data_IF_901810057741
#
_entry.id   IF_901810057741
#
_cell.length_a   1.000
_cell.length_b   1.000
_cell.length_c   1.000
_cell.angle_alpha   90.00
_cell.angle_beta   90.00
_cell.angle_gamma   90.00
#
_symmetry.space_group_name_H-M   'P 1'
#
loop_
_entity.id
_entity.type
_entity.pdbx_description
1 polymer ?
#
# COMPACT_ATOMS: atom_id res chain seq x y z
N UNK A 1 -4.40 -25.29 8.61
CA UNK A 1 -6.00 -25.02 7.81
C UNK A 1 -5.62 -24.48 6.49
N UNK A 2 -5.07 -24.70 5.41
CA UNK A 2 -5.29 -23.43 4.41
C UNK A 2 -6.31 -23.02 4.53
N UNK A 3 -6.84 -21.32 4.51
CA UNK A 3 -7.80 -21.30 3.50
C UNK A 3 -8.11 -21.13 2.17
N UNK A 4 -7.36 -21.86 1.26
CA UNK A 4 -7.60 -21.84 0.19
C UNK A 4 -6.51 -23.55 -0.39
N UNK A 5 -7.92 -24.14 -1.36
CA UNK A 5 -6.77 -25.37 -1.59
C UNK A 5 -5.82 -24.67 -2.93
N UNK A 6 -4.42 -25.71 -2.27
CA UNK A 6 -3.20 -25.77 -3.22
C UNK A 6 -3.46 -25.15 -4.90
N UNK A 7 -4.53 -25.86 -5.39
CA UNK A 7 -4.80 -25.75 -6.84
C UNK A 7 -5.41 -24.27 -6.81
N UNK A 8 -5.92 -23.56 -6.49
CA UNK A 8 -6.19 -21.71 -6.31
C UNK A 8 -5.45 -20.98 -5.94
N UNK A 9 -4.13 -21.70 -5.19
CA UNK A 9 -2.91 -20.69 -4.50
C UNK A 9 -2.54 -20.13 -5.78
N UNK A 10 -2.12 -20.32 -6.85
CA UNK A 10 -1.85 -18.92 -7.86
C UNK A 10 -2.50 -18.03 -8.26
N UNK A 11 -4.28 -18.13 -8.28
CA UNK A 11 -4.75 -16.96 -8.77
C UNK A 11 -4.85 -16.36 -7.47
N UNK A 12 -5.14 -16.63 -6.36
CA UNK A 12 -4.86 -15.93 -5.03
C UNK A 12 -3.80 -15.07 -4.89
N UNK A 13 -2.82 -15.52 -5.36
CA UNK A 13 -1.61 -14.75 -4.96
C UNK A 13 -1.42 -13.44 -6.16
N UNK A 14 -2.27 -13.72 -7.59
CA UNK A 14 -2.42 -13.19 -8.21
C UNK A 14 -3.59 -11.63 -8.01
N UNK A 15 -4.91 -12.14 -7.85
CA UNK A 15 -5.81 -11.29 -6.94
C UNK A 15 -5.11 -10.64 -5.58
N UNK A 16 -4.34 -11.13 -4.73
CA UNK A 16 -4.46 -10.63 -3.45
C UNK A 16 -3.00 -9.20 -4.33
N UNK A 17 -2.25 -9.37 -4.90
CA UNK A 17 -1.70 -8.56 -5.46
C UNK A 17 -3.02 -7.35 -6.01
N UNK A 18 -3.74 -7.39 -6.70
CA UNK A 18 -4.38 -6.45 -7.60
C UNK A 18 -5.51 -5.34 -6.18
N UNK A 19 -5.95 -6.53 -5.72
CA UNK A 19 -6.40 -5.72 -4.52
C UNK A 19 -5.85 -5.04 -3.60
N UNK A 20 -4.53 -5.21 -3.71
CA UNK A 20 -3.49 -4.60 -2.59
C UNK A 20 -3.20 -3.14 -3.77
N UNK A 21 -2.92 -2.79 -4.72
CA UNK A 21 -2.92 -2.55 -5.44
C UNK A 21 -3.47 -1.18 -5.38
N UNK A 22 -5.51 -1.29 -5.36
CA UNK A 22 -6.46 -0.78 -5.79
C UNK A 22 -6.61 -0.20 -4.60
N UNK A 23 -6.18 -0.52 -3.17
CA UNK A 23 -7.00 -0.33 -2.22
C UNK A 23 -6.04 1.20 -1.83
N UNK A 24 -6.21 2.34 -1.04
CA UNK A 24 -5.50 3.44 -0.74
C UNK A 24 -4.47 2.52 0.71
N UNK A 25 -3.15 3.22 0.69
CA UNK A 25 -2.49 2.03 1.55
C UNK A 25 -2.45 3.02 2.84
N UNK A 26 -3.18 4.40 2.79
CA UNK A 26 -3.53 5.18 4.01
C UNK A 26 -4.53 5.91 3.86
N UNK A 27 -5.03 6.44 5.00
CA UNK A 27 -6.56 7.45 5.06
C UNK A 27 -5.95 8.43 6.42
N UNK A 28 -5.30 9.63 6.18
CA UNK A 28 -5.48 10.67 7.18
C UNK A 28 -6.49 11.36 7.57
N UNK A 29 -6.89 11.68 8.65
CA UNK A 29 -7.94 12.74 8.66
C UNK A 29 -7.22 13.72 9.73
N UNK A 30 -7.28 14.91 9.40
CA UNK A 30 -7.15 16.01 10.49
C UNK A 30 -8.43 16.99 10.50
N UNK A 31 -9.18 17.58 11.83
CA UNK A 31 -9.71 17.86 12.09
C UNK A 31 -9.69 19.42 13.25
N UNK A 32 -8.81 20.22 13.39
CA UNK A 32 -8.67 20.83 13.88
C UNK A 32 -9.35 21.57 15.03
N UNK A 33 -9.43 20.96 16.47
CA UNK A 33 -10.93 21.09 17.78
C UNK A 33 -10.55 22.64 18.07
N UNK A 34 -9.53 23.63 17.66
CA UNK A 34 -9.23 24.86 18.40
C UNK A 34 -9.26 25.88 17.42
N UNK A 35 -9.14 25.29 16.33
CA UNK A 35 -9.36 26.56 15.03
C UNK A 35 -10.61 27.59 15.02
N UNK A 36 -10.83 28.94 15.14
CA UNK A 36 -12.05 29.51 14.89
C UNK A 36 -12.94 29.34 13.46
N UNK A 37 -12.34 28.24 12.33
CA UNK A 37 -13.06 27.75 11.06
C UNK A 37 -12.98 26.22 11.35
N UNK A 38 -13.92 26.09 11.21
CA UNK A 38 -14.29 24.35 11.23
C UNK A 38 -13.79 23.84 9.81
N UNK A 39 -12.47 23.70 9.70
CA UNK A 39 -12.30 22.56 8.02
C UNK A 39 -11.87 21.09 8.74
N UNK A 40 -12.18 20.29 7.80
CA UNK A 40 -11.30 18.81 7.89
C UNK A 40 -10.55 18.17 6.77
N UNK A 41 -9.42 18.27 6.91
CA UNK A 41 -8.72 17.82 6.36
C UNK A 41 -8.09 16.52 5.88
N UNK A 42 -8.49 15.75 4.88
CA UNK A 42 -8.54 14.44 4.45
C UNK A 42 -7.63 13.92 3.38
N UNK A 43 -6.58 12.87 3.56
CA UNK A 43 -5.95 12.78 2.59
C UNK A 43 -6.35 10.82 2.17
N UNK A 44 -6.28 10.68 1.09
CA UNK A 44 -6.42 9.28 0.59
C UNK A 44 -5.03 9.06 -0.09
N UNK A 45 -4.58 8.34 0.35
CA UNK A 45 -3.07 7.62 -0.20
C UNK A 45 -3.24 6.21 -1.10
N UNK A 46 -2.97 6.56 -2.23
CA UNK A 46 -2.76 5.39 -2.99
C UNK A 46 -1.44 5.05 -3.41
N UNK A 47 -0.91 3.68 -3.65
CA UNK A 47 0.34 2.94 -3.93
C UNK A 47 1.19 4.37 -4.67
N UNK A 48 0.56 4.48 -6.21
CA UNK A 48 1.56 5.78 -6.89
C UNK A 48 0.56 7.08 -6.75
N UNK A 49 -0.31 7.61 -6.48
CA UNK A 49 -1.01 8.90 -6.19
C UNK A 49 -1.96 9.31 -5.06
N UNK A 50 -2.01 10.38 -4.32
CA UNK A 50 -3.21 10.51 -3.44
C UNK A 50 -3.85 11.37 -3.63
N UNK A 51 -5.01 12.13 -3.13
CA UNK A 51 -5.69 12.72 -2.85
C UNK A 51 -6.18 13.25 -1.78
N UNK A 52 -6.20 14.98 -1.40
CA UNK A 52 -6.45 15.56 -0.59
C UNK A 52 -7.56 16.57 -0.69
N UNK A 53 -7.95 16.93 0.38
CA UNK A 53 -9.51 17.48 0.50
C UNK A 53 -9.54 18.01 1.59
N UNK A 54 -9.42 19.54 1.59
CA UNK A 54 -10.01 20.58 2.34
C UNK A 54 -11.74 20.76 2.55
N UNK A 55 -12.42 20.10 3.52
CA UNK A 55 -13.70 20.47 3.82
C UNK A 55 -13.83 21.36 4.44
N UNK A 56 -15.20 22.22 3.99
CA UNK A 56 -15.92 23.42 5.45
C UNK A 56 -14.93 24.87 5.45
N UNK A 57 -13.50 24.61 3.79
CA UNK A 57 -12.83 26.42 3.39
C UNK A 57 -13.25 26.40 2.00
N UNK A 58 -13.21 27.68 1.91
CA UNK A 58 -13.12 27.79 0.78
C UNK A 58 -11.92 27.92 0.03
N UNK A 59 -11.08 27.48 0.76
CA UNK A 59 -9.43 27.73 -0.10
C UNK A 59 -8.88 26.82 -0.93
N UNK A 60 -8.32 27.22 -1.76
CA UNK A 60 -8.39 25.98 -3.21
C UNK A 60 -7.38 25.10 -2.25
N UNK A 61 -7.03 23.74 -2.49
CA UNK A 61 -5.85 22.52 -2.20
C UNK A 61 -5.59 22.19 -3.57
N UNK A 62 -4.49 21.83 -4.29
CA UNK A 62 -4.27 20.86 -5.19
C UNK A 62 -4.50 19.47 -4.89
N UNK A 63 -5.22 19.16 -5.47
CA UNK A 63 -5.99 17.92 -4.93
C UNK A 63 -5.66 16.47 -5.14
N UNK A 64 -5.00 16.14 -6.09
CA UNK A 64 -4.24 15.36 -6.94
C UNK A 64 -2.99 15.45 -6.54
N UNK A 65 -1.66 14.09 -6.11
CA UNK A 65 -0.07 14.42 -6.43
C UNK A 65 0.28 13.46 -6.68
N UNK A 66 1.14 13.04 -7.09
CA UNK A 66 2.08 11.63 -7.41
C UNK A 66 2.78 11.55 -6.16
N UNK A 67 3.04 10.34 -5.86
CA UNK A 67 3.60 9.07 -4.96
C UNK A 67 5.55 10.21 -5.15
N UNK A 68 5.50 10.37 -6.31
CA UNK A 68 6.97 10.35 -6.59
C UNK A 68 7.33 12.18 -6.17
N UNK A 69 6.35 12.75 -6.52
CA UNK A 69 6.78 14.38 -5.92
C UNK A 69 6.32 14.43 -4.46
N UNK A 70 5.63 13.41 -3.54
CA UNK A 70 5.14 13.56 -2.31
C UNK A 70 6.48 14.11 -1.05
N UNK A 71 7.61 13.83 -1.70
CA UNK A 71 8.94 14.54 -0.62
C UNK A 71 8.80 15.83 -1.11
N UNK A 72 8.37 16.20 -1.99
CA UNK A 72 8.95 17.61 -2.47
C UNK A 72 7.52 19.10 -2.08
N UNK A 73 6.35 18.16 -1.93
CA UNK A 73 5.49 18.81 -1.68
C UNK A 73 5.49 19.03 0.31
N UNK A 74 5.87 17.89 1.07
CA UNK A 74 5.18 17.49 2.26
C UNK A 74 6.45 19.05 3.29
N UNK A 75 5.90 19.51 4.16
CA UNK A 75 7.11 19.85 5.24
C UNK A 75 8.17 19.16 5.57
N UNK A 76 9.30 19.30 6.53
CA UNK A 76 10.47 18.87 6.58
C UNK A 76 10.31 17.54 7.73
N UNK A 77 9.56 17.69 8.47
CA UNK A 77 9.24 16.96 9.37
C UNK A 77 8.18 15.72 8.94
N UNK A 78 7.88 15.52 8.15
CA UNK A 78 6.74 14.35 7.49
C UNK A 78 7.50 13.72 5.99
N UNK A 79 8.86 14.50 5.98
CA UNK A 79 9.40 13.81 4.79
C UNK A 79 10.04 12.64 4.60
N UNK A 80 10.38 12.57 5.91
CA UNK A 80 10.82 10.91 5.86
C UNK A 80 9.60 9.63 5.25
N UNK A 81 8.13 9.76 5.96
CA UNK A 81 7.80 9.26 5.85
C UNK A 81 7.00 9.23 3.96
N UNK A 82 7.07 10.23 3.34
CA UNK A 82 6.88 10.28 1.88
C UNK A 82 7.84 9.81 1.62
N UNK A 83 9.36 9.66 1.64
CA UNK A 83 10.41 8.69 0.80
C UNK A 83 9.53 7.40 1.15
N UNK A 84 9.48 6.75 2.59
CA UNK A 84 9.46 5.85 3.12
C UNK A 84 8.09 5.26 1.70
N UNK A 85 7.35 5.85 2.02
CA UNK A 85 6.31 5.77 0.96
C UNK A 85 5.97 5.55 -0.91
N UNK A 86 7.07 6.42 -1.07
CA UNK A 86 8.18 6.13 -2.13
C UNK A 86 8.70 4.77 -2.20
N UNK A 87 9.84 4.27 -1.64
CA UNK A 87 10.29 3.19 -1.87
C UNK A 87 9.09 2.05 -1.70
N UNK A 88 8.10 2.24 -0.75
CA UNK A 88 7.16 1.17 -0.65
C UNK A 88 6.25 1.28 -2.08
N UNK A 89 6.38 1.72 -2.76
CA UNK A 89 5.40 2.22 -4.17
C UNK A 89 6.30 1.41 -4.76
N UNK A 90 7.44 1.88 -4.82
CA UNK A 90 8.53 1.33 -6.16
C UNK A 90 9.20 -0.59 -5.78
N UNK A 91 8.82 -0.88 -4.32
CA UNK A 91 8.65 -2.23 -4.20
C UNK A 91 7.62 -2.65 -4.56
N UNK A 92 6.61 -2.29 -4.40
CA UNK A 92 5.13 -2.84 -5.01
C UNK A 92 5.23 -3.07 -6.29
N UNK A 93 5.53 -2.05 -6.95
CA UNK A 93 5.80 -2.81 -8.71
C UNK A 93 6.27 -4.33 -8.74
N UNK A 94 6.82 -4.69 -8.15
CA UNK A 94 7.78 -6.27 -8.18
C UNK A 94 6.41 -6.99 -8.13
N UNK A 95 5.41 -7.48 -7.44
CA UNK A 95 4.64 -8.35 -7.02
C UNK A 95 3.33 -7.80 -8.22
N UNK A 96 3.27 -6.71 -8.30
CA UNK A 96 2.15 -6.16 -9.63
C UNK A 96 2.56 -6.62 -10.56
N UNK A 97 4.40 -6.59 -10.94
CA UNK A 97 4.82 -7.02 -12.42
C UNK A 97 4.56 -8.66 -12.50
N UNK A 98 5.19 -9.42 -11.05
CA UNK A 98 4.71 -10.89 -11.25
C UNK A 98 3.27 -11.41 -11.14
N UNK A 99 2.45 -10.56 -11.21
CA UNK A 99 0.88 -10.76 -10.76
C UNK A 99 0.70 -11.14 -12.77
N UNK A 100 0.99 -9.75 -13.32
CA UNK A 100 0.55 -9.81 -14.54
C UNK A 100 1.59 -10.95 -15.51
N UNK A 101 2.82 -10.97 -15.03
CA UNK A 101 3.34 -11.77 -15.61
C UNK A 101 2.80 -13.41 -15.60
N UNK A 102 1.90 -13.61 -14.24
CA UNK A 102 1.79 -15.18 -13.92
C UNK A 102 0.65 -15.03 -14.77
N UNK A 103 -0.59 -13.61 -15.24
CA UNK A 103 -1.43 -13.67 -15.72
C UNK A 103 -1.41 -14.10 -16.86
N UNK A 104 -0.13 -13.83 -17.79
CA UNK A 104 0.27 -13.47 -19.35
C UNK A 104 1.13 -15.09 -19.69
N UNK A 105 1.75 -15.60 -18.69
CA UNK A 105 2.66 -16.68 -18.88
C UNK A 105 2.10 -17.87 -17.80
N UNK A 106 1.37 -18.65 -16.93
CA UNK A 106 1.72 -19.43 -15.76
C UNK A 106 2.42 -20.36 -16.06
N UNK A 107 1.93 -20.90 -17.12
CA UNK A 107 2.96 -22.12 -17.23
C UNK A 107 4.71 -22.15 -17.07
N UNK A 108 5.02 -20.95 -17.34
CA UNK A 108 6.21 -20.56 -17.45
C UNK A 108 6.66 -19.86 -16.03
N UNK A 109 5.90 -19.28 -15.88
CA UNK A 109 6.00 -18.68 -13.94
C UNK A 109 6.16 -20.01 -12.95
N UNK A 110 5.01 -20.67 -13.28
CA UNK A 110 4.18 -22.27 -12.60
C UNK A 110 6.26 -23.40 -12.94
N UNK A 111 6.98 -23.13 -13.76
CA UNK A 111 7.89 -24.00 -14.07
C UNK A 111 9.07 -23.33 -13.82
N UNK A 112 9.22 -22.20 -12.93
CA UNK A 112 10.38 -21.73 -12.32
C UNK A 112 10.78 -22.55 -10.94
N UNK A 113 12.42 -22.12 -10.93
CA UNK A 113 12.87 -23.03 -10.03
C UNK A 113 12.46 -22.69 -8.86
N UNK A 114 11.63 -21.63 -8.31
CA UNK A 114 11.14 -21.40 -7.28
C UNK A 114 9.54 -21.26 -6.76
N UNK A 115 9.40 -21.67 -5.94
CA UNK A 115 8.31 -21.78 -5.65
C UNK A 115 7.60 -19.84 -6.08
N UNK A 116 6.15 -19.65 -7.28
CA UNK A 116 6.13 -18.86 -7.57
C UNK A 116 4.45 -17.94 -6.63
N UNK A 117 4.10 -18.54 -5.68
CA UNK A 117 2.80 -18.44 -4.58
C UNK A 117 4.15 -17.65 -3.49
N UNK A 118 5.37 -18.55 -3.02
CA UNK A 118 5.77 -17.81 -2.14
C UNK A 118 6.66 -16.50 -2.30
N UNK A 119 7.08 -16.64 -3.73
CA UNK A 119 7.83 -14.79 -3.88
C UNK A 119 6.56 -14.34 -3.73
N UNK A 120 5.25 -14.24 -4.86
CA UNK A 120 4.38 -13.11 -4.28
C UNK A 120 4.48 -13.02 -3.04
N UNK A 121 3.89 -14.02 -1.58
CA UNK A 121 4.32 -13.92 -0.41
C UNK A 121 4.78 -12.96 0.52
N UNK A 122 5.96 -13.38 -0.26
CA UNK A 122 7.13 -12.45 0.29
C UNK A 122 7.46 -11.07 0.11
N UNK A 123 6.90 -10.93 -1.04
CA UNK A 123 6.83 -9.58 -1.91
C UNK A 123 5.94 -8.68 -1.12
N UNK A 124 4.71 -8.98 -1.36
CA UNK A 124 3.59 -8.40 -0.46
C UNK A 124 3.84 -8.64 0.90
N UNK A 125 4.74 -9.30 1.87
CA UNK A 125 4.91 -9.22 2.88
C UNK A 125 6.32 -8.05 3.59
N UNK A 126 7.12 -8.13 2.29
CA UNK A 126 8.01 -6.98 2.48
C UNK A 126 7.41 -5.89 2.49
N UNK A 127 6.48 -5.38 1.20
CA UNK A 127 6.17 -4.20 0.87
C UNK A 127 5.05 -3.94 2.26
N UNK A 128 4.31 -4.73 2.52
CA UNK A 128 3.76 -4.34 4.22
C UNK A 128 4.26 -3.78 5.29
N UNK A 129 6.00 -4.31 5.51
CA UNK A 129 6.76 -3.68 6.21
C UNK A 129 7.05 -2.53 6.00
N UNK A 130 7.56 -2.12 4.57
CA UNK A 130 8.00 -0.59 4.07
C UNK A 130 6.51 0.42 4.38
N UNK A 131 5.59 0.06 3.93
CA UNK A 131 4.32 1.08 4.24
C UNK A 131 4.05 0.94 5.45
N UNK A 132 4.17 -0.22 6.51
CA UNK A 132 4.00 -0.35 8.16
C UNK A 132 5.10 0.86 8.64
N UNK A 133 6.39 1.30 8.43
CA UNK A 133 7.41 1.88 8.55
C UNK A 133 6.66 3.22 8.25
N UNK A 134 6.32 3.67 7.06
CA UNK A 134 5.68 4.70 6.32
C UNK A 134 4.62 5.22 7.56
N UNK A 135 3.83 4.19 7.38
CA UNK A 135 2.48 4.59 8.75
C UNK A 135 2.81 5.12 9.78
N UNK A 136 3.79 4.36 10.34
CA UNK A 136 4.81 4.63 11.87
C UNK A 136 5.23 6.18 12.16
N UNK A 137 5.87 6.41 10.93
CA UNK A 137 6.45 7.98 10.60
C UNK A 137 5.54 8.99 10.53
N UNK A 138 4.30 8.26 10.12
CA UNK A 138 2.97 9.04 9.88
C UNK A 138 2.92 9.47 11.54
N UNK A 139 2.43 8.43 11.54
CA UNK A 139 2.23 8.67 13.47
C UNK A 139 2.72 9.78 14.19
N UNK A 140 4.41 9.58 14.20
CA UNK A 140 5.38 10.29 15.08
C UNK A 140 4.85 12.14 13.87
N UNK A 141 5.21 12.27 13.29
CA UNK A 141 5.41 13.52 13.10
C UNK A 141 4.19 14.16 12.35
N UNK A 142 2.81 13.57 11.45
CA UNK A 142 1.86 14.08 11.34
C UNK A 142 0.56 14.15 12.28
N UNK A 143 -0.09 15.31 12.23
CA UNK A 143 -1.13 15.44 12.72
C UNK A 143 -2.45 14.72 12.33
N UNK A 144 -3.38 14.37 12.94
CA UNK A 144 -4.11 13.63 12.94
C UNK A 144 -4.44 12.50 12.90
N UNK A 145 -5.62 11.72 12.46
CA UNK A 145 -5.58 9.87 12.61
C UNK A 145 -5.11 9.47 11.37
N UNK A 146 -3.93 8.54 11.14
CA UNK A 146 -3.48 7.90 10.11
C UNK A 146 -4.21 6.53 10.29
N UNK A 147 -5.07 5.84 9.44
CA UNK A 147 -5.36 4.67 9.26
C UNK A 147 -4.78 4.25 8.58
N UNK A 148 -3.72 2.57 8.86
CA UNK A 148 -3.48 1.74 7.64
C UNK A 148 -3.99 1.07 7.34
N UNK A 149 -4.30 1.00 5.81
CA UNK A 149 -5.33 -0.12 4.93
C UNK A 149 -4.84 -1.03 4.08
N UNK A 150 -4.10 -0.98 2.99
CA UNK A 150 -3.65 -1.62 2.32
C UNK A 150 -2.45 -2.30 2.94
N UNK A 151 -1.54 -1.60 4.31
CA UNK A 151 -0.60 -2.62 4.60
C UNK A 151 -0.56 -3.90 5.60
N UNK A 152 -2.13 -3.59 6.20
CA UNK A 152 -2.74 -4.73 6.82
C UNK A 152 -2.87 -5.80 5.77
N UNK A 153 -3.93 -5.19 4.82
CA UNK A 153 -3.81 -6.24 3.87
C UNK A 153 -3.02 -7.44 3.38
N UNK A 154 -1.81 -6.22 2.63
CA UNK A 154 -0.51 -7.24 2.50
C UNK A 154 0.13 -7.90 3.28
N UNK A 155 0.16 -7.54 4.41
CA UNK A 155 0.68 -8.41 5.55
C UNK A 155 0.02 -9.98 5.89
N UNK A 156 -1.51 -9.98 5.87
CA UNK A 156 -2.49 -10.75 5.70
C UNK A 156 -2.42 -11.98 4.11
N UNK A 157 -2.31 -10.93 3.14
CA UNK A 157 -2.20 -11.87 2.03
C UNK A 157 -0.82 -12.46 1.96
N UNK A 158 0.36 -11.58 2.49
CA UNK A 158 1.66 -12.21 2.36
C UNK A 158 2.18 -13.42 3.25
N UNK A 159 1.59 -13.18 4.40
CA UNK A 159 1.53 -14.24 5.40
C UNK A 159 0.55 -15.70 4.85
N UNK A 160 -0.26 -15.36 4.55
CA UNK A 160 -0.89 -16.30 4.20
C UNK A 160 -0.33 -17.00 2.79
N UNK A 161 -0.03 -16.64 1.69
CA UNK A 161 0.59 -17.07 0.36
C UNK A 161 2.01 -18.25 1.02
N UNK A 162 2.47 -16.98 1.88
CA UNK A 162 3.71 -18.02 2.86
C UNK A 162 3.56 -19.28 3.65
N UNK A 163 2.06 -19.39 3.83
CA UNK A 163 1.54 -20.51 4.64
C UNK A 163 0.98 -21.93 3.91
N UNK A 164 0.63 -21.29 2.84
CA UNK A 164 -0.16 -22.36 1.82
C UNK A 164 0.80 -23.79 1.50
N UNK A 165 0.35 -25.05 1.65
CA UNK A 165 1.06 -26.03 1.50
C UNK A 165 0.72 -26.01 -0.17
N UNK A 166 2.39 -26.25 -0.72
CA UNK A 166 2.33 -26.86 -1.83
C UNK A 166 3.21 -28.03 -1.87
N UNK A 167 2.21 -28.72 -2.75
CA UNK A 167 3.20 -30.16 -2.87
C UNK A 167 3.53 -30.88 -3.77
#
# INVERSE_FOLDING_TARGET
MAWVDSEYAGELAVVSAWLSALLPWSLTVLSPSQSSESFTFVIIRYTYFQFQFLLGSNLAVESFLWIADLPGFVTPQVRSAAWAAVAAAALFALPLGFSIAYYLAEERVEGLPVDPVRVMGGLLAATAVVYGVATALLWQHKAGLTLPVSPLFLAVFGVTLLRIERT
#
